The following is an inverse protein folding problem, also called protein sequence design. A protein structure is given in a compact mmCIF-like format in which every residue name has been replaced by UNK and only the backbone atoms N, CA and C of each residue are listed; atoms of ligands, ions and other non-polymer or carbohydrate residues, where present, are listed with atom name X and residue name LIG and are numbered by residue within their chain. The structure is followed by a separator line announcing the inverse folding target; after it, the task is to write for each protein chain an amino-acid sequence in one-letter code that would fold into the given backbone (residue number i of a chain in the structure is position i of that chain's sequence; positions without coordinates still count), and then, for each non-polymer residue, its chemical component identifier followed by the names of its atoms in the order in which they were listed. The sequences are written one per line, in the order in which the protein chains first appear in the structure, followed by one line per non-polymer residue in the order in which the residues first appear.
data_IF_162194025683
#
_entry.id   IF_162194025683
#
_cell.length_a   1.000
_cell.length_b   1.000
_cell.length_c   1.000
_cell.angle_alpha   90.00
_cell.angle_beta   90.00
_cell.angle_gamma   90.00
#
_symmetry.space_group_name_H-M   'P 1'
#
loop_
_entity.id
_entity.type
_entity.pdbx_description
1 polymer ?
#
# COMPACT_ATOMS: atom_id res chain seq x y z
N UNK A 1 25.37 -8.34 16.19
CA UNK A 1 25.03 -7.38 17.18
C UNK A 1 23.46 -7.81 17.38
N UNK A 2 23.45 -7.12 19.11
CA UNK A 2 22.25 -7.79 19.15
C UNK A 2 20.95 -6.91 18.53
N UNK A 3 19.57 -7.10 19.01
CA UNK A 3 18.44 -6.40 18.64
C UNK A 3 18.37 -4.82 18.63
N UNK A 4 19.02 -4.68 20.02
CA UNK A 4 19.04 -3.39 20.57
C UNK A 4 20.27 -2.09 19.72
N UNK A 5 21.50 -3.34 19.86
CA UNK A 5 22.41 -3.15 18.06
C UNK A 5 21.96 -2.54 17.10
N UNK A 6 21.25 -3.10 16.93
CA UNK A 6 20.75 -3.35 15.17
C UNK A 6 19.61 -1.99 15.31
N UNK A 7 18.79 -1.94 16.35
CA UNK A 7 17.79 -0.80 16.31
C UNK A 7 18.65 0.76 16.25
N UNK A 8 19.93 0.14 17.14
CA UNK A 8 20.54 1.82 17.23
C UNK A 8 21.37 2.32 15.91
N UNK A 9 21.71 0.97 15.31
CA UNK A 9 22.42 1.17 13.84
C UNK A 9 21.61 1.57 13.04
N UNK A 10 20.41 1.49 12.90
CA UNK A 10 19.52 2.40 12.00
C UNK A 10 19.30 3.47 12.61
N UNK A 11 19.32 3.71 13.58
CA UNK A 11 19.35 5.05 13.52
C UNK A 11 20.76 6.37 13.42
N UNK A 12 22.15 5.37 13.42
CA UNK A 12 22.81 6.27 12.67
C UNK A 12 23.15 6.24 11.31
N UNK A 13 22.27 5.03 10.91
CA UNK A 13 22.52 4.95 8.69
C UNK A 13 20.84 5.02 8.58
N UNK A 14 20.69 6.69 8.40
CA UNK A 14 19.40 6.76 8.18
C UNK A 14 18.83 6.44 6.84
N UNK A 15 17.63 6.18 6.51
CA UNK A 15 17.16 5.90 5.75
C UNK A 15 17.20 7.31 4.13
N UNK A 16 17.64 7.10 2.79
CA UNK A 16 18.01 8.29 2.43
C UNK A 16 17.02 9.24 1.92
N UNK A 17 17.31 10.58 1.98
CA UNK A 17 16.03 11.28 1.53
C UNK A 17 15.92 10.82 0.37
N UNK A 18 16.64 10.89 -0.78
CA UNK A 18 16.45 10.45 -2.36
C UNK A 18 16.63 8.93 -2.13
N UNK A 19 15.82 8.15 -1.93
CA UNK A 19 15.85 6.87 -2.30
C UNK A 19 15.26 6.36 -3.69
N UNK A 20 16.37 5.56 -4.05
CA UNK A 20 16.45 4.83 -5.61
C UNK A 20 15.65 3.87 -5.94
N UNK A 21 14.67 3.00 -4.95
CA UNK A 21 13.87 2.46 -5.12
C UNK A 21 12.49 3.65 -5.21
N UNK A 22 12.07 4.60 -4.67
CA UNK A 22 10.87 5.09 -5.19
C UNK A 22 11.22 5.79 -6.89
N UNK A 23 10.68 5.35 -7.49
CA UNK A 23 11.13 5.05 -9.20
C UNK A 23 10.65 6.64 -9.56
N UNK A 24 11.59 7.06 -10.04
CA UNK A 24 11.36 8.11 -10.93
C UNK A 24 10.64 7.90 -12.31
N UNK A 25 10.87 6.43 -12.78
CA UNK A 25 10.33 6.34 -14.15
C UNK A 25 8.86 6.20 -13.53
N UNK A 26 8.09 6.49 -12.62
CA UNK A 26 6.77 6.41 -12.46
C UNK A 26 5.98 8.06 -13.02
N UNK A 27 6.89 8.99 -12.89
CA UNK A 27 6.27 9.77 -13.01
C UNK A 27 6.26 10.16 -14.61
N UNK A 28 4.42 10.27 -14.58
CA UNK A 28 3.93 10.78 -15.86
C UNK A 28 4.14 12.12 -16.57
N UNK A 29 5.53 11.85 -17.59
CA UNK A 29 5.45 12.70 -18.50
C UNK A 29 4.47 13.14 -19.40
N UNK A 30 3.84 13.70 -19.38
CA UNK A 30 3.41 14.20 -20.79
C UNK A 30 3.30 13.26 -22.01
N UNK A 31 2.38 12.43 -22.46
CA UNK A 31 2.88 11.80 -23.63
C UNK A 31 2.82 12.61 -24.60
N UNK A 32 4.16 12.53 -25.40
CA UNK A 32 4.64 12.78 -27.15
C UNK A 32 3.04 12.22 -27.48
N UNK A 33 2.85 12.88 -28.68
CA UNK A 33 1.86 12.47 -29.60
C UNK A 33 1.88 10.66 -29.75
N UNK A 34 3.10 10.35 -29.66
CA UNK A 34 2.79 9.06 -29.62
C UNK A 34 2.83 7.85 -28.72
N UNK A 35 2.92 8.33 -27.43
CA UNK A 35 2.31 7.90 -26.09
C UNK A 35 1.19 8.33 -25.17
N UNK A 36 0.07 8.27 -25.97
CA UNK A 36 -1.14 8.39 -25.44
C UNK A 36 -1.08 7.38 -23.78
N UNK A 37 -1.30 8.11 -22.81
CA UNK A 37 -1.43 7.82 -21.65
C UNK A 37 -2.98 7.33 -21.42
N UNK A 38 -2.75 6.21 -21.58
CA UNK A 38 -4.68 5.27 -21.77
C UNK A 38 -5.46 6.23 -20.10
N UNK A 39 -4.78 6.58 -19.12
CA UNK A 39 -5.87 7.53 -18.19
C UNK A 39 -5.96 8.88 -18.53
N UNK A 40 -5.14 9.61 -19.60
CA UNK A 40 -5.72 10.75 -20.20
C UNK A 40 -6.66 10.53 -21.11
N UNK A 41 -6.65 9.26 -22.17
CA UNK A 41 -7.42 9.05 -23.30
C UNK A 41 -9.16 8.77 -22.19
N UNK A 42 -8.77 7.92 -21.55
CA UNK A 42 -9.98 7.46 -20.39
C UNK A 42 -10.70 9.10 -20.20
N UNK A 43 -9.81 9.75 -19.06
CA UNK A 43 -10.39 10.75 -19.05
C UNK A 43 -10.98 12.04 -20.16
N UNK A 44 -10.11 11.94 -21.52
CA UNK A 44 -11.03 12.82 -22.41
C UNK A 44 -12.30 12.40 -22.26
N UNK A 45 -12.50 11.07 -22.54
CA UNK A 45 -13.90 10.42 -23.36
C UNK A 45 -14.60 10.48 -22.32
N UNK A 46 -14.25 10.10 -20.61
CA UNK A 46 -15.23 11.04 -19.77
C UNK A 46 -16.07 12.21 -19.82
N UNK A 47 -14.94 13.45 -20.21
CA UNK A 47 -15.50 14.73 -21.00
C UNK A 47 -16.30 14.88 -21.42
N UNK A 48 -16.04 13.61 -22.55
CA UNK A 48 -17.17 13.93 -24.12
C UNK A 48 -18.69 13.33 -23.40
N UNK A 49 -18.72 12.07 -22.55
CA UNK A 49 -19.48 11.24 -22.27
C UNK A 49 -20.43 12.17 -21.20
N UNK A 50 -19.92 12.86 -20.59
CA UNK A 50 -20.25 13.53 -19.59
C UNK A 50 -20.72 15.20 -19.97
N UNK A 51 -20.59 15.53 -20.89
CA UNK A 51 -21.03 16.70 -21.89
C UNK A 51 -22.60 16.17 -22.75
N UNK A 52 -22.26 14.48 -22.96
CA UNK A 52 -23.37 14.38 -23.79
C UNK A 52 -24.68 13.80 -22.79
N UNK A 53 -23.97 13.13 -21.77
CA UNK A 53 -25.23 13.05 -20.35
C UNK A 53 -25.79 14.71 -20.43
N UNK A 54 -24.57 15.73 -20.02
CA UNK A 54 -25.05 16.81 -19.66
C UNK A 54 -26.66 17.23 -20.75
N UNK A 55 -26.33 17.30 -22.07
CA UNK A 55 -27.21 17.44 -23.12
C UNK A 55 -28.23 17.07 -23.08
N UNK A 56 -28.70 15.65 -22.55
CA UNK A 56 -29.84 14.82 -22.96
C UNK A 56 -30.22 15.28 -21.17
N UNK A 57 -30.05 15.30 -20.26
CA UNK A 57 -30.44 16.14 -19.26
C UNK A 57 -31.65 17.72 -19.59
N UNK A 58 -30.66 18.40 -20.37
CA UNK A 58 -30.81 19.73 -20.49
C UNK A 58 -32.35 19.33 -21.48
N UNK A 59 -32.39 18.42 -22.06
CA UNK A 59 -33.71 18.25 -23.41
C UNK A 59 -34.76 17.21 -22.18
N UNK A 60 -34.71 17.28 -20.89
CA UNK A 60 -35.66 16.64 -20.39
C UNK A 60 -35.19 15.40 -19.97
N UNK A 61 -34.54 14.62 -20.65
CA UNK A 61 -34.42 12.97 -20.49
C UNK A 61 -33.87 12.74 -18.90
N UNK A 62 -34.74 11.54 -18.80
CA UNK A 62 -34.12 10.73 -17.51
C UNK A 62 -33.49 9.30 -17.23
N UNK A 63 -33.25 8.92 -16.47
CA UNK A 63 -32.70 7.29 -16.09
C UNK A 63 -33.58 6.23 -16.83
N UNK A 64 -34.65 6.53 -16.87
CA UNK A 64 -35.29 5.61 -18.00
C UNK A 64 -35.27 5.67 -19.60
N UNK A 65 -34.61 6.95 -20.04
CA UNK A 65 -34.47 7.10 -21.57
C UNK A 65 -33.02 6.37 -22.02
N UNK A 66 -33.19 5.60 -22.71
CA UNK A 66 -32.26 4.56 -23.94
C UNK A 66 -31.08 5.13 -23.99
N UNK A 67 -31.17 6.91 -24.01
CA UNK A 67 -29.74 7.31 -24.71
C UNK A 67 -29.22 7.61 -23.39
N UNK A 68 -29.81 8.01 -22.10
CA UNK A 68 -29.15 8.42 -20.88
C UNK A 68 -28.56 7.04 -20.57
N UNK A 69 -29.17 6.03 -20.28
CA UNK A 69 -28.87 4.66 -19.95
C UNK A 69 -27.49 4.40 -20.77
N UNK A 70 -27.06 4.43 -22.12
CA UNK A 70 -26.34 3.73 -23.08
C UNK A 70 -25.33 4.65 -22.34
N UNK A 71 -25.27 6.08 -22.55
CA UNK A 71 -23.77 7.20 -21.63
C UNK A 71 -23.71 6.33 -20.32
N UNK A 72 -24.30 6.02 -19.45
CA UNK A 72 -24.21 6.01 -18.12
C UNK A 72 -23.69 4.40 -18.32
N UNK A 73 -24.19 3.55 -18.92
CA UNK A 73 -23.02 2.25 -19.36
C UNK A 73 -21.67 2.41 -20.05
N UNK A 74 -21.86 3.40 -20.95
CA UNK A 74 -20.13 3.96 -21.44
C UNK A 74 -19.30 4.07 -20.20
N UNK A 75 -20.22 5.35 -19.50
CA UNK A 75 -19.28 5.62 -18.01
C UNK A 75 -18.39 4.58 -17.11
N UNK A 76 -19.75 3.80 -16.67
CA UNK A 76 -19.48 2.44 -15.91
C UNK A 76 -18.19 1.58 -16.97
N UNK A 77 -18.49 1.64 -18.00
CA UNK A 77 -17.05 0.75 -18.86
C UNK A 77 -16.11 1.17 -18.36
N UNK A 78 -15.80 2.62 -18.42
CA UNK A 78 -14.43 3.07 -18.07
C UNK A 78 -14.30 3.30 -16.39
N UNK A 79 -15.03 3.21 -16.01
CA UNK A 79 -14.72 3.29 -14.32
C UNK A 79 -14.16 1.78 -13.93
N UNK A 80 -14.93 1.00 -14.65
CA UNK A 80 -14.40 -0.73 -14.31
C UNK A 80 -13.13 -0.84 -14.90
N UNK A 81 -13.07 -0.51 -16.05
CA UNK A 81 -11.78 -0.96 -16.79
C UNK A 81 -10.46 -0.04 -16.05
N UNK A 82 -10.56 0.92 -15.29
CA UNK A 82 -9.53 1.45 -15.10
C UNK A 82 -9.31 0.84 -13.25
N UNK A 83 -7.75 0.93 -13.44
CA UNK A 83 -7.00 0.47 -11.90
C UNK A 83 -6.72 1.72 -11.40
N UNK A 84 -8.09 1.81 -10.45
CA UNK A 84 -7.96 3.26 -9.32
C UNK A 84 -8.52 4.43 -10.13
N UNK A 85 -9.61 5.19 -8.90
CA UNK A 85 -10.46 6.33 -9.00
C UNK A 85 -9.52 7.88 -9.55
N UNK A 86 -8.38 7.91 -9.56
CA UNK A 86 -7.94 8.30 -10.20
C UNK A 86 -8.39 9.62 -11.50
N UNK A 87 -9.29 8.71 -11.93
CA UNK A 87 -10.24 9.66 -12.95
C UNK A 87 -11.00 10.76 -12.40
N UNK A 88 -10.00 11.87 -12.32
CA UNK A 88 -10.52 13.11 -12.25
C UNK A 88 -11.41 13.55 -13.32
N UNK A 89 -12.99 13.73 -13.67
CA UNK A 89 -13.20 14.86 -12.18
C UNK A 89 -14.47 14.05 -11.48
N UNK A 90 -14.64 12.75 -11.25
CA UNK A 90 -15.77 12.26 -10.93
C UNK A 90 -14.95 11.68 -9.51
N UNK A 91 -14.13 11.41 -9.12
CA UNK A 91 -13.20 11.20 -8.11
C UNK A 91 -13.92 11.63 -6.43
N UNK A 92 -14.02 12.70 -6.90
CA UNK A 92 -14.44 13.27 -5.49
C UNK A 92 -15.80 13.23 -5.02
N UNK A 93 -16.78 13.18 -6.58
CA UNK A 93 -17.98 12.71 -6.29
C UNK A 93 -18.55 11.45 -5.14
N UNK A 94 -17.43 10.25 -6.12
CA UNK A 94 -17.81 9.08 -4.64
C UNK A 94 -17.87 8.95 -3.27
N UNK A 95 -16.90 10.34 -3.29
CA UNK A 95 -16.90 10.46 -1.51
C UNK A 95 -18.49 11.45 -0.55
N UNK A 96 -18.88 11.99 -1.66
CA UNK A 96 -19.97 12.68 -1.78
C UNK A 96 -21.20 11.92 -1.18
N UNK A 97 -21.40 10.49 -2.25
CA UNK A 97 -21.87 9.48 -1.49
C UNK A 97 -21.80 8.50 -0.51
N UNK A 98 -20.49 8.82 0.15
CA UNK A 98 -20.21 8.09 0.99
C UNK A 98 -19.55 6.79 0.63
N UNK A 99 -19.67 6.88 -0.86
CA UNK A 99 -19.16 5.47 -1.08
C UNK A 99 -16.98 5.49 -1.81
N UNK A 100 -16.76 4.30 -1.84
CA UNK A 100 -15.74 4.09 -2.65
C UNK A 100 -15.53 3.15 -3.74
N UNK A 101 -14.11 3.52 -4.41
CA UNK A 101 -14.28 2.75 -5.65
C UNK A 101 -14.03 1.57 -4.99
N UNK A 102 -13.45 0.80 -4.47
CA UNK A 102 -13.71 -0.39 -3.80
C UNK A 102 -15.06 -1.09 -3.73
N UNK A 103 -15.55 -0.23 -3.17
CA UNK A 103 -17.04 -0.62 -3.10
C UNK A 103 -18.22 -0.78 -3.99
N UNK A 104 -17.98 0.97 -4.86
CA UNK A 104 -18.51 0.72 -6.63
C UNK A 104 -18.31 -0.69 -7.56
N UNK A 105 -16.95 -1.00 -7.32
CA UNK A 105 -16.69 -2.18 -8.20
C UNK A 105 -17.65 -3.78 -7.90
N UNK A 106 -17.61 -3.52 -6.55
CA UNK A 106 -18.83 -4.97 -5.75
C UNK A 106 -19.77 -4.43 -6.05
N UNK A 107 -20.67 -3.25 -6.58
CA UNK A 107 -21.33 -3.15 -7.10
C UNK A 107 -22.53 -4.25 -8.31
N UNK A 108 -23.43 -4.24 -8.23
CA UNK A 108 -24.81 -5.04 -9.24
C UNK A 108 -24.74 -4.30 -10.38
N UNK A 109 -24.81 -4.54 -11.65
CA UNK A 109 -25.39 -3.73 -12.57
C UNK A 109 -26.33 -2.84 -12.11
N UNK A 110 -27.15 -3.15 -11.94
CA UNK A 110 -28.41 -2.21 -11.55
C UNK A 110 -27.85 -1.33 -10.47
N UNK A 111 -27.05 -1.74 -9.57
CA UNK A 111 -26.86 0.05 -8.32
C UNK A 111 -25.93 0.66 -8.84
N UNK A 112 -25.09 0.04 -9.96
CA UNK A 112 -24.00 0.79 -10.86
C UNK A 112 -24.41 1.82 -11.79
N UNK A 113 -25.91 1.21 -12.46
CA UNK A 113 -26.34 2.27 -13.33
C UNK A 113 -27.41 3.79 -12.50
N UNK A 114 -28.01 2.95 -11.10
CA UNK A 114 -28.33 4.08 -10.20
C UNK A 114 -27.67 5.33 -9.94
N UNK A 115 -26.29 4.57 -9.36
CA UNK A 115 -24.98 5.41 -8.54
C UNK A 115 -24.81 6.36 -9.58
N UNK A 116 -24.40 5.70 -10.89
CA UNK A 116 -23.49 6.86 -11.81
C UNK A 116 -24.41 8.05 -12.68
N UNK A 117 -25.67 7.00 -12.94
CA UNK A 117 -26.80 8.42 -13.18
C UNK A 117 -26.41 9.47 -12.17
N UNK A 118 -27.05 9.24 -11.12
CA UNK A 118 -27.26 9.86 -9.65
C UNK A 118 -25.60 11.31 -9.51
N UNK A 119 -24.86 10.45 -9.75
CA UNK A 119 -23.18 11.26 -9.55
C UNK A 119 -23.04 12.13 -10.64
N UNK A 120 -23.51 11.23 -12.32
CA UNK A 120 -23.25 12.82 -12.99
C UNK A 120 -24.05 13.62 -12.95
N UNK A 121 -25.31 13.56 -12.81
CA UNK A 121 -26.62 14.06 -12.84
C UNK A 121 -25.83 15.50 -11.25
N UNK A 122 -25.44 15.12 -10.19
CA UNK A 122 -25.00 15.86 -9.45
C UNK A 122 -23.94 16.93 -10.18
N UNK A 123 -22.67 15.85 -10.47
CA UNK A 123 -21.71 16.51 -11.21
C UNK A 123 -22.27 17.31 -12.23
N UNK A 124 -22.69 17.17 -13.13
CA UNK A 124 -23.37 18.01 -14.14
C UNK A 124 -23.73 19.26 -13.90
N UNK A 125 -24.59 19.57 -12.35
CA UNK A 125 -25.31 20.38 -11.27
C UNK A 125 -24.14 21.71 -10.71
N UNK A 126 -22.94 20.58 -10.50
CA UNK A 126 -22.38 21.47 -9.48
C UNK A 126 -21.30 21.42 -9.97
N UNK A 127 -20.52 20.67 -11.54
CA UNK A 127 -19.02 21.24 -12.03
C UNK A 127 -19.32 21.14 -13.37
N UNK A 128 -19.76 21.14 -13.73
CA UNK A 128 -19.78 20.65 -15.13
C UNK A 128 -20.05 22.29 -15.89
N UNK A 129 -20.75 22.88 -15.56
CA UNK A 129 -21.33 24.25 -16.28
C UNK A 129 -20.45 25.29 -15.27
N UNK A 130 -19.59 24.81 -14.59
CA UNK A 130 -18.40 25.82 -14.08
C UNK A 130 -17.11 25.64 -15.03
N UNK A 131 -17.00 24.23 -15.65
CA UNK A 131 -15.93 23.87 -16.38
C UNK A 131 -16.43 24.19 -17.77
N UNK A 132 -17.62 24.39 -18.12
CA UNK A 132 -17.64 24.63 -19.50
C UNK A 132 -17.87 26.23 -19.93
N UNK A 133 -17.77 27.36 -18.70
CA UNK A 133 -17.47 28.13 -18.95
C UNK A 133 -16.20 29.13 -18.39
N UNK A 134 -15.55 27.63 -17.81
CA UNK A 134 -14.35 28.40 -18.12
C UNK A 134 -12.91 27.52 -18.72
N UNK A 135 -13.48 26.60 -19.23
CA UNK A 135 -12.83 25.40 -20.06
C UNK A 135 -12.24 24.33 -19.00
N UNK A 136 -12.25 22.87 -19.48
CA UNK A 136 -11.62 21.62 -19.77
C UNK A 136 -10.43 21.62 -20.02
N UNK A 137 -9.42 23.01 -19.10
CA UNK A 137 -7.82 23.59 -19.87
C UNK A 137 -6.99 22.15 -19.12
N UNK A 138 -5.42 22.33 -19.95
CA UNK A 138 -4.56 21.37 -19.76
C UNK A 138 -4.09 21.32 -17.97
N UNK A 139 -4.16 22.27 -17.06
CA UNK A 139 -4.71 22.09 -15.96
C UNK A 139 -5.32 20.86 -15.01
N UNK A 140 -6.33 20.48 -15.89
CA UNK A 140 -6.86 19.20 -15.76
C UNK A 140 -5.90 17.68 -16.08
N UNK A 141 -5.42 17.73 -17.16
CA UNK A 141 -3.96 17.15 -17.31
C UNK A 141 -2.86 16.95 -16.22
N UNK A 142 -2.69 18.18 -15.89
CA UNK A 142 -1.88 18.50 -15.41
C UNK A 142 -2.06 17.56 -13.58
N UNK A 143 -3.56 18.12 -13.13
CA UNK A 143 -4.13 17.27 -12.21
C UNK A 143 -3.73 16.18 -12.02
N UNK A 144 -4.47 15.30 -13.16
CA UNK A 144 -4.43 13.97 -13.71
C UNK A 144 -3.00 13.35 -13.44
N UNK A 145 -1.72 13.96 -13.97
CA UNK A 145 -0.46 13.66 -14.06
C UNK A 145 0.30 13.45 -12.65
N UNK A 146 -0.13 14.50 -11.94
CA UNK A 146 0.36 14.68 -10.55
C UNK A 146 -0.65 14.38 -9.28
N UNK A 147 -1.42 13.26 -9.47
CA UNK A 147 -2.31 12.64 -8.61
C UNK A 147 -1.93 11.35 -9.23
N UNK A 148 -1.47 11.24 -10.38
CA UNK A 148 -0.68 9.59 -10.78
C UNK A 148 0.62 9.61 -9.92
N UNK A 149 1.38 10.51 -10.45
CA UNK A 149 2.92 10.55 -9.59
C UNK A 149 2.45 10.45 -8.09
N UNK A 150 1.85 10.75 -7.55
CA UNK A 150 2.06 10.77 -6.52
C UNK A 150 1.06 9.04 -5.52
N UNK A 151 1.13 8.50 -6.68
CA UNK A 151 0.76 6.54 -6.13
C UNK A 151 2.15 6.52 -5.90
N UNK A 152 1.94 6.00 -4.72
CA UNK A 152 3.27 5.23 -4.07
C UNK A 152 2.72 3.93 -4.60
N UNK A 153 3.62 2.73 -4.82
CA UNK A 153 3.92 1.97 -5.04
C UNK A 153 4.16 0.79 -3.54
N UNK A 154 2.83 0.60 -3.09
CA UNK A 154 3.11 -0.03 -1.91
C UNK A 154 3.92 -0.95 -1.97
N UNK A 155 4.31 -1.78 -3.22
CA UNK A 155 5.11 -3.25 -3.40
C UNK A 155 6.68 -2.42 -3.43
N UNK A 156 6.79 -1.40 -3.29
CA UNK A 156 8.36 -0.93 -3.30
C UNK A 156 9.01 -1.23 -2.52
N UNK A 157 8.85 -0.94 -1.26
CA UNK A 157 9.17 -1.52 0.32
C UNK A 157 9.08 -3.53 0.13
N UNK A 158 8.82 -4.21 0.02
CA UNK A 158 8.63 -5.37 -0.25
C UNK A 158 9.90 -5.97 -1.53
N UNK A 159 9.92 -4.86 -2.34
CA UNK A 159 11.03 -5.26 -3.77
C UNK A 159 12.64 -4.93 -2.73
N UNK A 160 12.72 -4.01 -2.07
CA UNK A 160 13.69 -3.66 -1.53
C UNK A 160 14.44 -4.99 -0.43
N UNK A 161 13.47 -5.82 0.77
CA UNK A 161 13.36 -6.64 1.54
C UNK A 161 14.12 -7.77 0.97
N UNK A 162 12.80 -7.96 -0.88
CA UNK A 162 12.98 -9.22 -1.32
C UNK A 162 14.78 -9.06 -2.02
N UNK A 163 15.13 -7.89 -2.51
CA UNK A 163 16.23 -7.85 -3.34
C UNK A 163 17.34 -7.82 -2.17
N UNK A 164 17.67 -7.46 -0.58
CA UNK A 164 18.18 -8.07 0.01
C UNK A 164 18.51 -9.58 0.39
N UNK A 165 17.02 -10.32 0.36
CA UNK A 165 17.15 -11.59 0.81
C UNK A 165 17.34 -11.99 -0.49
N UNK A 166 17.47 -11.97 -1.66
CA UNK A 166 17.90 -12.45 -3.16
C UNK A 166 19.32 -12.44 -3.11
N UNK A 167 20.22 -11.58 -2.72
CA UNK A 167 21.04 -11.68 -3.01
C UNK A 167 22.11 -11.82 -1.71
N UNK A 168 21.45 -12.59 -0.59
CA UNK A 168 21.93 -13.48 -0.03
C UNK A 168 21.72 -15.14 -0.41
N UNK A 169 21.30 -15.17 -1.30
CA UNK A 169 20.64 -16.79 -2.18
C UNK A 169 19.12 -17.65 -1.62
N UNK A 170 18.62 -16.23 -0.81
CA UNK A 170 16.87 -16.63 -0.50
C UNK A 170 16.40 -16.41 -2.06
N UNK A 171 15.43 -17.74 -2.09
CA UNK A 171 14.14 -17.75 -2.91
C UNK A 171 12.77 -18.05 -2.93
N UNK A 172 12.36 -17.19 -3.35
CA UNK A 172 10.59 -17.26 -3.39
C UNK A 172 9.75 -18.88 -3.64
N UNK A 173 9.24 -19.27 -2.84
CA UNK A 173 8.74 -20.37 -2.91
C UNK A 173 7.25 -20.71 -2.91
N UNK A 174 6.82 -21.07 -3.67
CA UNK A 174 5.74 -21.77 -4.50
C UNK A 174 5.18 -23.02 -3.77
N UNK A 175 6.10 -23.80 -3.06
CA UNK A 175 5.08 -24.65 -2.47
C UNK A 175 5.88 -25.62 -1.21
N UNK A 176 5.12 -26.70 -0.72
CA UNK A 176 5.08 -27.24 0.71
C UNK A 176 6.16 -27.12 0.98
N UNK A 177 7.22 -26.94 1.10
CA UNK A 177 8.37 -27.32 1.27
C UNK A 177 9.30 -25.99 2.38
N UNK A 178 8.80 -25.20 2.19
CA UNK A 178 8.97 -24.32 3.19
C UNK A 178 8.96 -24.29 4.49
N UNK A 179 10.35 -23.96 5.29
CA UNK A 179 10.59 -24.19 6.54
C UNK A 179 11.24 -25.77 6.88
N UNK A 180 11.95 -26.14 5.66
CA UNK A 180 13.51 -27.17 5.31
C UNK A 180 14.26 -26.25 5.61
N UNK A 181 15.64 -26.53 5.70
CA UNK A 181 17.00 -26.03 6.13
C UNK A 181 17.30 -25.41 4.82
N UNK A 182 16.58 -24.87 4.11
CA UNK A 182 17.29 -23.54 2.97
C UNK A 182 16.28 -22.72 2.87
N UNK A 183 17.56 -21.60 2.48
CA UNK A 183 16.96 -20.12 2.45
C UNK A 183 15.83 -20.06 1.66
N UNK A 184 14.64 -19.52 2.39
CA UNK A 184 13.65 -19.19 1.36
C UNK A 184 12.82 -18.89 1.87
N UNK A 185 11.72 -17.26 1.08
CA UNK A 185 10.75 -16.91 1.51
C UNK A 185 9.67 -17.25 1.54
N UNK A 186 8.23 -16.58 1.72
CA UNK A 186 6.79 -16.29 0.94
C UNK A 186 6.11 -14.97 1.60
N UNK A 187 5.19 -14.77 0.56
CA UNK A 187 4.32 -13.27 0.96
C UNK A 187 3.25 -13.86 1.41
N UNK A 188 2.78 -13.92 2.49
CA UNK A 188 1.81 -14.26 2.86
C UNK A 188 0.35 -13.14 2.47
N UNK A 189 0.48 -11.75 2.40
CA UNK A 189 -0.38 -11.06 1.94
C UNK A 189 -0.08 -10.90 0.20
N UNK A 190 0.92 -11.37 -0.87
CA UNK A 190 0.91 -11.45 -2.14
C UNK A 190 0.55 -12.61 -2.30
N UNK A 191 -0.07 -12.97 -1.83
CA UNK A 191 -0.70 -15.07 -2.50
C UNK A 191 -0.25 -16.37 -1.89
N UNK A 192 0.74 -16.06 -1.11
CA UNK A 192 1.16 -17.59 0.05
C UNK A 192 0.56 -17.62 0.79
N UNK A 193 -1.13 -17.67 1.02
CA UNK A 193 -1.84 -17.30 1.85
C UNK A 193 -1.73 -19.15 2.65
N UNK A 194 -2.04 -19.70 2.39
CA UNK A 194 -2.56 -21.27 2.01
C UNK A 194 -0.88 -21.84 2.91
N UNK A 195 0.42 -21.47 1.94
CA UNK A 195 1.77 -21.75 2.65
C UNK A 195 1.84 -21.34 4.40
N UNK A 196 1.01 -19.58 4.47
CA UNK A 196 1.57 -19.32 5.77
C UNK A 196 0.98 -20.45 6.42
N UNK A 197 -0.73 -20.30 6.40
CA UNK A 197 -1.40 -21.21 7.26
C UNK A 197 -0.72 -22.58 7.64
N UNK A 198 0.06 -23.36 7.00
CA UNK A 198 0.57 -24.71 7.15
C UNK A 198 2.02 -24.34 7.98
N UNK A 199 2.58 -23.28 7.24
CA UNK A 199 3.17 -22.85 8.30
C UNK A 199 3.33 -22.59 9.69
N UNK A 200 2.06 -22.14 10.21
CA UNK A 200 1.19 -21.88 11.23
C UNK A 200 1.47 -23.19 12.07
N UNK A 201 0.60 -23.91 11.25
CA UNK A 201 0.24 -25.07 12.01
C UNK A 201 1.58 -26.38 12.52
N UNK A 202 2.66 -26.44 11.40
CA UNK A 202 3.66 -26.81 11.34
C UNK A 202 4.34 -26.66 12.51
N UNK A 203 4.85 -24.98 13.22
CA UNK A 203 5.46 -24.49 14.18
C UNK A 203 4.32 -23.75 15.13
N UNK A 204 3.54 -24.30 15.27
CA UNK A 204 2.44 -23.90 16.33
C UNK A 204 2.64 -22.29 16.75
N UNK A 205 2.07 -21.54 15.97
CA UNK A 205 2.56 -20.27 15.84
C UNK A 205 1.15 -19.46 15.84
N UNK A 206 1.41 -18.63 17.12
CA UNK A 206 -0.22 -18.61 17.70
C UNK A 206 -0.31 -16.82 16.51
N UNK A 207 0.52 -15.84 16.99
CA UNK A 207 0.68 -14.63 16.79
C UNK A 207 -0.47 -14.20 17.49
N UNK A 208 -0.77 -14.30 18.88
CA UNK A 208 -1.74 -13.39 19.66
C UNK A 208 -1.43 -11.79 19.05
N UNK A 209 -1.76 -11.41 18.01
CA UNK A 209 -2.33 -9.92 17.74
C UNK A 209 -3.43 -9.41 18.83
N UNK A 210 -3.40 -8.85 19.38
CA UNK A 210 -4.42 -8.22 19.74
C UNK A 210 -5.80 -8.41 19.36
N UNK A 211 -6.98 -8.46 20.61
CA UNK A 211 -8.17 -9.43 19.84
C UNK A 211 -8.85 -8.72 18.69
N UNK A 212 -8.02 -7.50 17.97
CA UNK A 212 -8.48 -6.50 17.66
C UNK A 212 -8.89 -6.99 15.75
N UNK A 213 -7.37 -7.40 15.39
CA UNK A 213 -7.13 -7.76 13.80
C UNK A 213 -7.39 -9.13 13.62
N UNK A 214 -8.06 -9.22 13.16
CA UNK A 214 -9.36 -10.38 12.71
C UNK A 214 -8.13 -10.53 11.52
N UNK A 215 -7.57 -11.99 10.84
CA UNK A 215 -7.01 -12.17 10.24
C UNK A 215 -6.42 -11.66 9.01
N UNK A 216 -5.12 -10.74 10.05
CA UNK A 216 -4.20 -9.58 9.39
C UNK A 216 -2.79 -10.53 8.59
N UNK A 217 -2.77 -11.00 7.89
CA UNK A 217 -1.45 -11.51 7.48
C UNK A 217 0.04 -10.65 7.15
N UNK A 218 1.13 -11.40 7.86
CA UNK A 218 2.24 -10.65 7.29
C UNK A 218 2.65 -10.49 6.37
N UNK A 219 3.32 -9.50 6.46
CA UNK A 219 4.05 -9.26 4.56
C UNK A 219 4.69 -9.96 4.40
N UNK A 220 5.98 -10.55 5.19
CA UNK A 220 6.51 -11.65 4.65
C UNK A 220 7.14 -12.80 5.67
N UNK A 221 7.24 -13.88 5.29
CA UNK A 221 8.03 -15.13 6.10
C UNK A 221 9.47 -15.36 5.84
N UNK A 222 10.48 -15.86 6.37
CA UNK A 222 11.08 -16.60 5.74
C UNK A 222 12.05 -17.50 6.82
N UNK A 223 13.31 -18.21 6.31
CA UNK A 223 13.72 -19.28 7.52
C UNK A 223 15.23 -19.09 6.77
N UNK A 224 16.03 -19.44 7.83
CA UNK A 224 17.70 -19.42 7.96
C UNK A 224 17.87 -20.57 9.04
N UNK A 225 18.11 -21.60 8.22
CA UNK A 225 18.47 -22.95 9.04
C UNK A 225 17.15 -23.04 9.43
N UNK A 226 17.07 -23.63 10.92
CA UNK A 226 16.15 -23.81 11.78
C UNK A 226 15.33 -22.91 12.25
N UNK A 227 16.19 -21.49 11.74
CA UNK A 227 14.98 -19.96 12.45
C UNK A 227 14.27 -19.69 11.56
N UNK A 228 13.27 -19.39 12.19
CA UNK A 228 12.23 -18.60 11.28
C UNK A 228 11.46 -17.26 11.73
N UNK A 229 11.47 -15.92 10.81
CA UNK A 229 11.36 -14.76 11.11
C UNK A 229 10.40 -14.46 10.13
N UNK A 230 9.22 -13.96 11.16
CA UNK A 230 7.60 -13.42 10.77
C UNK A 230 8.08 -12.03 10.36
N UNK A 231 7.68 -11.17 9.61
CA UNK A 231 8.15 -9.43 9.34
C UNK A 231 7.52 -8.75 8.78
N UNK A 232 7.21 -7.94 9.36
CA UNK A 232 5.67 -6.85 9.01
C UNK A 232 6.73 -5.40 8.83
N UNK A 233 6.26 -5.11 7.39
CA UNK A 233 7.05 -3.94 6.85
C UNK A 233 5.65 -2.70 6.75
N UNK A 234 6.02 -1.34 7.06
CA UNK A 234 6.14 -0.34 7.11
C UNK A 234 6.93 0.57 6.40
N UNK A 235 5.89 1.44 5.30
CA UNK A 235 6.81 2.64 4.97
C UNK A 235 6.20 4.30 5.05
N UNK A 236 6.96 4.94 6.22
CA UNK A 236 6.18 6.54 6.53
C UNK A 236 7.00 7.24 6.37
N UNK A 237 6.28 8.21 5.98
CA UNK A 237 6.84 9.73 5.68
C UNK A 237 7.13 10.80 6.63
N UNK A 238 6.21 10.69 7.41
CA UNK A 238 6.26 11.74 8.63
C UNK A 238 5.61 11.46 9.36
N UNK A 239 5.17 12.56 10.29
CA UNK A 239 4.01 12.11 11.73
C UNK A 239 2.54 12.54 11.09
N UNK A 240 1.60 11.67 11.70
CA UNK A 240 0.54 12.37 11.57
C UNK A 240 -0.55 11.26 12.31
N UNK A 241 -2.07 11.31 12.45
CA UNK A 241 -2.75 10.95 13.17
C UNK A 241 -3.14 9.61 13.10
N UNK A 242 -3.28 8.84 11.57
CA UNK A 242 -3.24 7.45 10.91
C UNK A 242 -1.85 6.70 10.94
N UNK A 243 -0.70 7.63 10.86
CA UNK A 243 0.92 6.96 10.72
C UNK A 243 1.11 7.00 12.23
N UNK A 244 0.68 7.52 13.12
CA UNK A 244 1.18 7.09 14.97
C UNK A 244 0.14 5.90 14.84
N UNK A 245 -1.23 5.57 14.12
CA UNK A 245 -1.38 4.07 14.89
C UNK A 245 -0.82 3.15 14.21
N UNK A 246 -0.02 3.56 12.55
CA UNK A 246 0.54 2.25 12.31
C UNK A 246 2.06 2.17 12.48
N UNK A 247 2.05 3.09 13.42
CA UNK A 247 3.51 3.02 13.79
C UNK A 247 3.16 2.13 15.74
N UNK A 248 2.34 2.19 16.18
CA UNK A 248 2.11 1.45 17.36
C UNK A 248 1.39 0.22 16.89
N UNK A 249 1.18 -0.47 15.99
CA UNK A 249 0.97 -1.94 15.42
C UNK A 249 2.28 -2.52 15.06
N UNK A 250 3.26 -1.27 14.42
CA UNK A 250 4.54 -1.96 14.03
C UNK A 250 5.19 -2.57 15.37
N UNK A 251 5.22 -1.48 16.31
CA UNK A 251 5.90 -1.35 17.86
C UNK A 251 5.20 -2.72 18.47
N UNK A 252 3.52 -3.48 18.11
CA UNK A 252 3.02 -4.26 19.04
C UNK A 252 3.58 -5.41 18.44
N UNK A 253 4.00 -5.35 16.78
CA UNK A 253 4.57 -6.72 16.24
C UNK A 253 5.73 -7.48 16.74
N UNK A 254 6.65 -6.69 17.93
CA UNK A 254 7.95 -6.73 18.07
C UNK A 254 7.25 -7.62 19.08
N UNK A 255 6.38 -7.04 19.86
CA UNK A 255 6.10 -7.98 21.20
C UNK A 255 5.16 -9.37 21.10
N UNK A 256 5.30 -10.00 20.15
CA UNK A 256 4.96 -11.32 19.92
C UNK A 256 6.19 -12.01 20.31
N UNK A 257 5.87 -13.31 21.28
CA UNK A 257 6.22 -13.93 21.53
C UNK A 257 5.77 -15.37 21.58
N UNK A 258 6.15 -16.86 20.94
CA UNK A 258 6.40 -17.76 20.55
C UNK A 258 6.62 -18.94 21.98
N UNK A 259 5.90 -20.04 22.25
CA UNK A 259 6.46 -20.62 22.61
C UNK A 259 8.21 -21.61 22.27
N UNK A 260 8.06 -21.74 20.72
CA UNK A 260 9.38 -22.08 20.13
C UNK A 260 10.27 -21.00 19.89
N UNK A 261 11.30 -20.99 20.62
CA UNK A 261 12.34 -19.69 20.97
C UNK A 261 13.14 -19.82 19.33
N UNK A 262 12.63 -20.04 18.14
CA UNK A 262 13.13 -20.21 16.75
C UNK A 262 12.61 -19.68 15.97
N UNK A 263 11.71 -19.09 16.78
CA UNK A 263 10.54 -18.28 16.09
C UNK A 263 10.94 -16.61 16.14
N UNK A 264 10.43 -15.80 15.66
CA UNK A 264 11.45 -14.28 15.64
C UNK A 264 10.29 -13.60 14.85
N UNK A 265 10.32 -12.00 15.46
CA UNK A 265 9.47 -10.98 14.60
C UNK A 265 10.46 -9.90 14.49
N UNK A 266 10.15 -9.53 12.96
CA UNK A 266 11.10 -8.53 12.58
C UNK A 266 9.86 -7.36 12.42
N UNK A 267 9.94 -6.27 12.46
CA UNK A 267 9.13 -4.95 12.41
C UNK A 267 10.97 -4.21 11.39
N UNK A 268 10.15 -4.05 9.94
CA UNK A 268 10.89 -3.08 8.92
C UNK A 268 10.28 -2.09 8.49
N UNK A 269 11.11 -1.12 8.91
CA UNK A 269 10.60 0.77 8.84
C UNK A 269 11.07 1.67 7.56
N UNK A 270 10.50 1.75 6.96
CA UNK A 270 11.16 2.41 5.73
C UNK A 270 10.95 3.88 5.53
N UNK A 271 11.62 4.64 5.50
CA UNK A 271 10.98 6.13 4.59
C UNK A 271 11.35 7.05 5.87
N UNK A 272 11.13 8.24 5.79
CA UNK A 272 11.72 9.49 6.77
C UNK A 272 11.32 9.28 7.79
N UNK A 273 10.39 8.63 8.36
CA UNK A 273 9.74 8.70 9.71
C UNK A 273 10.88 7.19 10.36
N UNK A 274 11.71 6.33 9.79
CA UNK A 274 12.30 5.85 10.81
C UNK A 274 13.42 6.86 10.98
N UNK A 275 14.26 7.67 10.09
CA UNK A 275 15.08 8.78 10.34
C UNK A 275 14.18 9.63 11.61
N UNK A 276 13.26 10.01 11.90
CA UNK A 276 12.80 11.01 12.93
C UNK A 276 12.44 10.19 14.18
N UNK A 277 12.17 8.86 14.01
CA UNK A 277 12.00 7.98 15.27
C UNK A 277 13.19 7.98 15.85
N UNK A 278 14.44 7.90 15.47
CA UNK A 278 15.62 7.79 16.30
C UNK A 278 16.33 9.37 16.68
N UNK A 279 16.22 10.41 15.71
CA UNK A 279 16.73 12.18 15.80
C UNK A 279 15.60 12.95 16.62
N UNK A 280 14.07 12.44 16.82
CA UNK A 280 13.18 13.84 17.22
C UNK A 280 13.40 13.74 18.82
N UNK A 281 13.11 15.52 19.25
CA UNK A 281 13.15 15.31 20.50
C UNK A 281 11.66 15.70 20.82
N UNK A 282 10.46 15.55 19.50
CA UNK A 282 9.08 15.70 19.98
C UNK A 282 9.05 14.49 21.28
N UNK A 283 8.39 15.29 22.14
CA UNK A 283 7.50 13.75 23.30
C UNK A 283 7.09 12.88 22.79
N UNK A 284 6.29 13.21 21.57
CA UNK A 284 5.62 11.87 21.54
C UNK A 284 6.23 10.85 20.82
N UNK A 285 7.04 11.39 19.86
CA UNK A 285 8.23 10.45 18.80
C UNK A 285 9.00 9.81 20.13
N UNK A 286 9.55 10.57 20.97
CA UNK A 286 10.52 10.14 22.02
C UNK A 286 9.73 8.81 23.02
N UNK A 287 8.37 8.81 22.93
CA UNK A 287 7.70 7.61 23.61
C UNK A 287 7.95 6.96 22.80
N UNK A 288 7.45 7.06 21.75
CA UNK A 288 7.37 5.79 20.41
C UNK A 288 8.40 5.10 20.81
N UNK A 289 9.95 5.90 20.59
CA UNK A 289 11.10 5.16 20.77
C UNK A 289 11.29 4.30 21.93
N UNK A 290 11.31 4.90 23.13
CA UNK A 290 11.16 4.02 24.50
C UNK A 290 10.41 3.25 24.22
N UNK A 291 9.25 3.27 23.77
CA UNK A 291 8.37 1.76 24.06
C UNK A 291 8.86 0.78 23.17
N UNK A 292 9.62 1.14 21.34
CA UNK A 292 10.48 0.31 20.59
C UNK A 292 11.64 -0.60 21.56
N UNK A 293 12.44 0.22 22.35
CA UNK A 293 13.39 0.18 23.09
C UNK A 293 12.97 -0.78 23.75
N UNK A 294 11.81 -0.56 24.72
CA UNK A 294 11.48 -1.29 26.10
C UNK A 294 10.75 -3.09 25.13
N UNK A 295 10.03 -2.62 24.10
CA UNK A 295 10.24 -4.12 23.69
C UNK A 295 11.35 -5.23 23.06
N UNK A 296 12.06 -4.39 22.72
CA UNK A 296 13.20 -4.77 22.19
C UNK A 296 14.13 -5.41 23.72
N UNK A 297 13.51 -4.86 24.17
CA UNK A 297 14.64 -5.37 25.71
C UNK A 297 13.92 -6.69 25.67
N UNK A 298 12.51 -6.46 26.21
CA UNK A 298 11.61 -7.98 26.38
C UNK A 298 11.70 -8.95 26.07
N UNK A 299 12.24 -8.43 24.44
CA UNK A 299 11.83 -9.71 23.17
C UNK A 299 13.53 -9.73 22.56
N UNK A 300 14.41 -10.23 23.26
CA UNK A 300 15.39 -10.07 22.79
C UNK A 300 16.09 -10.93 20.95
N UNK A 301 15.48 -12.01 21.20
CA UNK A 301 15.13 -12.74 19.42
C UNK A 301 14.10 -11.54 18.24
N UNK A 302 13.73 -10.87 19.11
CA UNK A 302 12.87 -9.75 17.95
C UNK A 302 13.36 -8.57 17.36
N UNK A 303 13.21 -8.15 16.77
CA UNK A 303 14.03 -7.03 15.60
C UNK A 303 13.15 -5.92 15.27
N UNK A 304 13.74 -4.73 15.11
CA UNK A 304 13.42 -3.05 14.32
C UNK A 304 14.06 -2.47 14.03
N UNK A 305 13.97 -2.47 12.58
CA UNK A 305 14.94 -2.35 11.86
C UNK A 305 14.43 -1.52 10.59
N UNK A 306 15.65 -0.39 9.99
CA UNK A 306 15.36 -0.01 8.50
C UNK A 306 16.14 -0.84 7.59
N UNK A 307 16.32 -0.10 6.63
CA UNK A 307 17.08 -0.87 5.58
C UNK A 307 18.29 -1.20 5.88
N UNK A 308 18.72 -0.61 6.08
CA UNK A 308 20.51 -0.60 6.82
C UNK A 308 20.55 -1.87 7.78
N UNK A 309 19.58 -1.60 8.51
CA UNK A 309 20.03 -2.55 9.57
C UNK A 309 19.23 -3.77 9.17
N UNK A 310 18.55 -3.97 8.41
CA UNK A 310 17.95 -5.42 7.79
C UNK A 310 18.98 -5.97 6.91
N UNK A 311 19.80 -5.26 6.10
CA UNK A 311 20.81 -5.99 5.36
C UNK A 311 21.86 -6.28 6.45
N UNK A 312 22.47 -5.87 7.10
CA UNK A 312 23.19 -6.12 8.72
C UNK A 312 22.46 -7.28 9.05
N UNK A 313 21.56 -7.26 9.58
CA UNK A 313 21.11 -8.32 10.17
C UNK A 313 20.68 -9.42 9.22
N UNK A 314 20.36 -8.95 8.20
CA UNK A 314 20.47 -10.46 7.34
C UNK A 314 21.41 -11.32 7.08
N UNK A 315 22.55 -10.67 6.75
CA UNK A 315 24.28 -11.44 6.62
C UNK A 315 24.69 -11.30 8.21
N UNK A 316 23.99 -11.07 9.25
CA UNK A 316 24.41 -12.31 10.79
C UNK A 316 23.85 -12.99 10.62
N UNK A 317 22.57 -13.18 10.62
CA UNK A 317 21.41 -14.58 10.20
C UNK A 317 21.83 -15.66 9.97
N UNK A 318 22.36 -15.48 8.65
CA UNK A 318 22.87 -16.18 7.42
C UNK A 318 24.40 -16.62 7.79
N UNK A 319 25.14 -16.00 8.84
CA UNK A 319 26.61 -16.15 9.09
C UNK A 319 26.22 -17.03 10.46
N UNK A 320 25.16 -16.87 11.07
CA UNK A 320 24.96 -17.49 12.58
C UNK A 320 23.76 -18.71 12.24
N UNK A 321 23.32 -18.62 11.52
CA UNK A 321 22.49 -19.95 10.93
C UNK A 321 22.43 -21.17 9.82
N UNK A 322 23.42 -20.49 8.96
CA UNK A 322 23.18 -21.43 7.55
C UNK A 322 23.98 -22.11 7.66
#
# INVERSE_FOLDING_TARGET
MTNLQLFEYSGVHPEPIIDPYYNRDKVVIPPTVEETNDLVEKNAKLIELISVFNYFLEQGKGSSDREVADVVSKVIRILDETEGINLTPLSQFFMVYNSSYNSFKGYTTAEKQEFVYEMLKLYCQKRHGMYMSHGYTNSILQVVCDNYSHKRNSKTTIVKVCDVLESLGFTHKESELFGSNRKHYILPDKGDKELFASFKRKYSIVMESAKNEQGKLPDMVFSVGEHHFVVEMKSMKGSGGGQDKQLTEVINFIRYAEDNPKIHYITYLDGEYSNLLHSSTQPKIRRQYEDAVGCLKAHPGNFFVNTAGFEVLMKQLVKDYS
#
